data_IF_323731066303
#
_entry.id   IF_323731066303
#
_cell.length_a   1.000
_cell.length_b   1.000
_cell.length_c   1.000
_cell.angle_alpha   90.00
_cell.angle_beta   90.00
_cell.angle_gamma   90.00
#
_symmetry.space_group_name_H-M   'P 1'
#
loop_
_entity.id
_entity.type
_entity.pdbx_description
1 polymer ?
#
# COMPACT_ATOMS: atom_id res chain seq x y z
N UNK A 1 2.09 -8.49 11.33
CA UNK A 1 2.04 -7.89 10.03
C UNK A 1 1.87 -8.40 9.08
N UNK A 2 0.89 -9.51 9.08
CA UNK A 2 0.49 -10.86 7.98
C UNK A 2 -1.17 -9.89 7.92
N UNK A 3 -1.87 -9.40 8.97
CA UNK A 3 -3.50 -9.30 8.48
C UNK A 3 -2.94 -7.99 8.37
N UNK A 4 -2.21 -6.85 8.38
CA UNK A 4 -2.08 -6.17 7.67
C UNK A 4 -1.96 -6.09 6.04
N UNK A 5 -1.05 -7.04 5.53
CA UNK A 5 -1.05 -7.28 4.58
C UNK A 5 -2.45 -7.86 4.24
N UNK A 6 -3.15 -8.33 4.68
CA UNK A 6 -4.18 -9.94 3.91
C UNK A 6 -5.48 -8.16 4.22
N UNK A 7 -5.59 -7.33 4.92
CA UNK A 7 -6.19 -5.68 4.57
C UNK A 7 -6.07 -5.38 3.56
N UNK A 8 -5.06 -5.02 3.15
CA UNK A 8 -4.55 -3.98 1.98
C UNK A 8 -5.00 -4.90 1.08
N UNK A 9 -4.60 -6.43 0.68
CA UNK A 9 -4.70 -7.60 -0.62
C UNK A 9 -6.40 -7.14 -0.69
N UNK A 10 -7.11 -7.20 0.27
CA UNK A 10 -8.67 -7.00 0.19
C UNK A 10 -9.11 -5.52 -0.23
N UNK A 11 -8.40 -4.85 -0.01
CA UNK A 11 -8.39 -2.98 -0.35
C UNK A 11 -8.27 -3.38 -1.78
N UNK A 12 -7.52 -3.65 -2.14
CA UNK A 12 -6.67 -3.43 -3.46
C UNK A 12 -7.13 -3.99 -4.39
N UNK A 13 -7.74 -5.34 -4.25
CA UNK A 13 -8.90 -6.32 -5.29
C UNK A 13 -10.02 -5.30 -5.40
N UNK A 14 -10.45 -4.57 -4.20
CA UNK A 14 -11.73 -4.08 -4.28
C UNK A 14 -11.41 -2.78 -5.51
N UNK A 15 -10.76 -2.37 -5.17
CA UNK A 15 -10.30 -1.42 -6.04
C UNK A 15 -9.75 -1.88 -7.73
N UNK A 16 -9.66 -2.65 -7.86
CA UNK A 16 -8.87 -3.56 -8.85
C UNK A 16 -10.21 -4.01 -9.72
N UNK A 17 -11.38 -4.44 -9.08
CA UNK A 17 -13.10 -4.76 -9.09
C UNK A 17 -13.36 -3.09 -10.03
N UNK A 18 -13.71 -2.35 -9.02
CA UNK A 18 -14.24 -1.23 -9.42
C UNK A 18 -13.54 -0.03 -10.53
N UNK A 19 -12.57 -0.23 -10.53
CA UNK A 19 -12.15 0.46 -11.85
C UNK A 19 -11.77 0.01 -12.60
N UNK A 20 -12.29 -1.43 -12.90
CA UNK A 20 -12.23 -2.20 -13.94
C UNK A 20 -10.73 -2.81 -14.65
N UNK A 21 -10.23 -2.43 -14.06
CA UNK A 21 -8.32 -2.59 -13.77
C UNK A 21 -7.75 -4.40 -14.29
N UNK A 22 -7.44 -4.57 -15.43
CA UNK A 22 -7.39 -5.87 -15.76
C UNK A 22 -6.07 -6.91 -15.06
N UNK A 23 -6.10 -6.82 -13.87
CA UNK A 23 -5.68 -7.79 -12.91
C UNK A 23 -6.70 -8.85 -12.62
N UNK A 24 -6.26 -10.34 -12.39
CA UNK A 24 -6.87 -11.50 -12.00
C UNK A 24 -7.06 -11.22 -10.23
N UNK A 25 -8.52 -11.53 -9.77
CA UNK A 25 -8.79 -10.89 -8.51
C UNK A 25 -8.88 -12.46 -7.72
N UNK A 26 -8.86 -13.37 -8.91
CA UNK A 26 -9.41 -14.79 -8.29
C UNK A 26 -8.13 -15.00 -7.03
N UNK A 27 -7.12 -15.10 -7.28
CA UNK A 27 -5.72 -15.04 -6.34
C UNK A 27 -5.77 -14.58 -5.04
N UNK A 28 -5.78 -12.93 -5.36
CA UNK A 28 -6.34 -12.16 -4.40
C UNK A 28 -6.93 -12.65 -2.96
N UNK A 29 -8.23 -13.33 -3.59
CA UNK A 29 -9.56 -13.78 -3.03
C UNK A 29 -8.94 -15.05 -2.06
N UNK A 30 -8.09 -15.92 -2.73
CA UNK A 30 -7.61 -17.17 -2.03
C UNK A 30 -6.74 -16.98 -1.35
N UNK A 31 -5.60 -15.47 -1.21
CA UNK A 31 -4.53 -15.30 -0.23
C UNK A 31 -5.25 -15.15 1.04
N UNK A 32 -6.84 -14.27 1.29
CA UNK A 32 -7.78 -13.63 1.84
C UNK A 32 -8.70 -14.71 2.55
N UNK A 33 -8.93 -15.88 1.97
CA UNK A 33 -9.70 -16.79 2.51
C UNK A 33 -8.62 -18.14 3.16
N UNK A 34 -7.16 -18.14 2.79
CA UNK A 34 -6.59 -19.26 3.42
C UNK A 34 -5.39 -18.61 4.28
N UNK A 35 -5.35 -16.83 4.80
CA UNK A 35 -4.76 -16.12 5.11
C UNK A 35 -3.31 -16.44 4.85
N UNK A 36 -2.59 -16.62 3.57
CA UNK A 36 -1.65 -16.85 3.40
C UNK A 36 -1.31 -15.17 2.52
N UNK A 37 -0.14 -14.55 2.66
CA UNK A 37 0.36 -13.26 2.20
C UNK A 37 0.08 -13.47 0.53
N UNK A 38 -0.45 -12.50 -0.44
CA UNK A 38 -0.71 -12.31 -1.42
C UNK A 38 1.16 -11.86 -2.31
N UNK A 39 1.48 -12.75 -3.19
CA UNK A 39 3.10 -12.83 -2.89
C UNK A 39 3.39 -10.96 -3.97
N UNK A 40 2.17 -10.97 -4.72
CA UNK A 40 3.02 -9.46 -5.52
C UNK A 40 2.68 -8.39 -5.06
N UNK A 41 1.81 -8.38 -3.62
CA UNK A 41 1.94 -6.88 -3.03
C UNK A 41 2.47 -6.82 -1.89
N UNK A 42 2.98 -5.02 -2.00
CA UNK A 42 4.33 -4.86 -1.20
C UNK A 42 3.65 -3.34 -0.25
N UNK A 43 4.34 -3.49 0.92
CA UNK A 43 3.45 -2.18 1.55
C UNK A 43 4.74 -1.00 1.78
N UNK A 44 4.47 -0.08 1.65
CA UNK A 44 5.85 0.84 1.91
C UNK A 44 4.78 1.98 2.76
N UNK A 45 5.92 2.11 4.15
CA UNK A 45 5.25 2.87 5.16
C UNK A 45 5.44 3.95 5.44
N UNK A 46 4.99 5.03 5.80
CA UNK A 46 5.68 6.67 5.55
C UNK A 46 4.95 7.20 6.67
N UNK A 47 4.96 8.48 7.03
CA UNK A 47 5.11 9.49 7.78
C UNK A 47 4.34 11.05 6.47
N UNK A 48 3.26 11.16 6.39
CA UNK A 48 2.93 12.25 5.80
C UNK A 48 2.05 13.12 7.16
N UNK A 49 2.57 13.99 7.55
CA UNK A 49 2.01 15.23 8.44
C UNK A 49 1.36 16.22 7.59
N UNK A 50 -0.24 15.85 7.59
CA UNK A 50 -1.09 16.66 7.05
C UNK A 50 -1.79 18.06 7.97
N UNK A 51 -2.22 18.86 7.39
CA UNK A 51 -2.75 19.84 8.29
C UNK A 51 -4.17 20.11 8.95
N UNK A 52 -4.66 18.97 8.02
CA UNK A 52 -6.09 17.96 8.69
C UNK A 52 -5.88 16.69 9.15
N UNK A 53 -6.30 16.12 10.27
CA UNK A 53 -6.80 14.41 10.09
C UNK A 53 -7.56 13.74 8.75
N UNK A 54 -6.89 13.51 7.86
CA UNK A 54 -7.48 13.11 6.94
C UNK A 54 -7.41 11.63 6.72
N UNK A 55 -8.37 10.71 6.44
CA UNK A 55 -8.56 9.25 5.46
C UNK A 55 -9.33 9.74 4.45
N UNK A 56 -8.09 8.55 3.39
CA UNK A 56 -8.39 8.40 2.27
C UNK A 56 -7.42 7.48 1.37
N UNK A 57 -7.77 7.34 -0.13
CA UNK A 57 -6.98 6.61 -0.70
C UNK A 57 -6.91 7.59 -2.01
N UNK A 58 -5.66 7.34 -2.74
CA UNK A 58 -5.50 8.10 -4.22
C UNK A 58 -6.17 7.63 -4.90
N UNK A 59 -6.62 7.53 -6.68
CA UNK A 59 -6.67 6.62 -7.54
C UNK A 59 -5.75 6.14 -7.77
N UNK A 60 -6.01 4.46 -8.30
CA UNK A 60 -5.06 2.99 -8.61
C UNK A 60 -4.18 3.64 -9.79
N UNK A 61 -2.85 3.76 -9.82
CA UNK A 61 -1.69 4.09 -10.90
C UNK A 61 -1.52 3.02 -11.62
N UNK A 62 -1.42 2.54 -12.46
CA UNK A 62 -1.42 1.44 -13.43
C UNK A 62 -0.53 1.82 -14.39
N UNK A 63 1.02 0.60 -14.30
CA UNK A 63 1.69 0.86 -15.62
C UNK A 63 1.63 -0.80 -16.50
N UNK A 64 1.13 -0.94 -18.07
CA UNK A 64 0.86 -2.13 -18.86
C UNK A 64 2.02 -2.30 -19.78
N UNK A 65 2.18 -3.27 -19.82
CA UNK A 65 2.88 -3.73 -20.94
C UNK A 65 1.95 -5.11 -21.91
N UNK A 66 1.57 -4.82 -23.16
CA UNK A 66 1.41 -5.43 -24.07
C UNK A 66 -0.24 -5.62 -23.39
N UNK A 67 -1.28 -4.93 -22.88
CA UNK A 67 -2.49 -4.93 -22.32
C UNK A 67 -2.32 -5.77 -21.21
N UNK A 68 -1.33 -6.17 -20.55
CA UNK A 68 -1.37 -6.57 -19.24
C UNK A 68 -0.76 -6.03 -18.08
N UNK A 69 -1.19 -5.26 -17.21
CA UNK A 69 -0.94 -4.88 -15.63
C UNK A 69 0.45 -5.09 -15.60
N UNK A 70 1.37 -4.71 -15.14
CA UNK A 70 2.52 -5.35 -14.70
C UNK A 70 2.85 -4.92 -13.09
N UNK A 71 3.01 -2.99 -13.30
CA UNK A 71 2.74 -2.81 -11.67
C UNK A 71 1.36 -1.94 -11.87
N UNK A 72 1.05 -1.77 -10.45
CA UNK A 72 0.10 -0.84 -9.95
C UNK A 72 0.34 -0.13 -8.65
N UNK A 73 -0.03 0.96 -8.38
CA UNK A 73 0.54 1.51 -7.35
C UNK A 73 -1.19 2.49 -6.78
N UNK A 74 -1.23 2.51 -5.54
CA UNK A 74 -1.98 3.35 -4.46
C UNK A 74 -2.12 3.97 -3.32
N UNK A 75 -2.06 5.07 -2.92
CA UNK A 75 -1.84 5.94 -1.88
C UNK A 75 -2.73 5.81 -0.69
N UNK A 76 -2.75 4.43 0.17
CA UNK A 76 -3.40 5.05 1.47
C UNK A 76 -3.40 6.21 2.46
N UNK A 77 -3.96 6.82 3.22
CA UNK A 77 -3.83 7.75 4.45
C UNK A 77 -4.78 7.62 5.57
N UNK A 78 -4.02 7.72 6.81
CA UNK A 78 -5.09 7.76 7.79
C UNK A 78 -4.25 8.30 8.89
N UNK A 79 -4.84 9.83 9.39
CA UNK A 79 -4.34 10.58 10.11
C UNK A 79 -2.88 11.08 9.06
N UNK A 80 -1.18 10.97 10.17
CA UNK A 80 -0.27 10.93 9.75
C UNK A 80 0.41 9.83 9.05
N UNK A 81 -0.36 8.65 9.19
CA UNK A 81 0.31 7.02 8.51
C UNK A 81 -0.15 7.47 7.40
N UNK A 82 1.07 6.83 6.07
CA UNK A 82 1.03 7.07 4.63
C UNK A 82 1.72 5.57 4.34
N UNK A 83 0.35 4.78 3.82
CA UNK A 83 0.87 3.48 3.07
C UNK A 83 0.86 3.54 1.83
N UNK A 84 1.73 3.14 1.14
CA UNK A 84 1.57 2.89 -0.28
C UNK A 84 1.74 1.29 -0.67
N UNK A 85 0.47 0.83 -1.04
CA UNK A 85 0.23 -0.36 -1.63
C UNK A 85 1.01 -0.59 -3.05
N UNK A 86 1.77 -1.78 -3.30
CA UNK A 86 2.12 -1.42 -4.61
C UNK A 86 2.22 -3.21 -5.07
N UNK A 87 1.27 -3.17 -6.34
CA UNK A 87 1.00 -4.14 -7.00
C UNK A 87 2.46 -4.28 -7.95
N UNK A 88 3.36 -5.44 -8.13
CA UNK A 88 4.43 -5.77 -8.97
C UNK A 88 4.45 -7.15 -9.59
N UNK A 89 4.35 -7.59 -10.77
CA UNK A 89 4.92 -8.85 -11.07
C UNK A 89 6.57 -9.16 -11.02
N UNK A 90 7.06 -10.16 -11.16
CA UNK A 90 8.22 -10.40 -11.16
C UNK A 90 9.26 -9.68 -12.69
N UNK A 91 9.90 -8.94 -12.11
CA UNK A 91 11.26 -8.48 -12.62
C UNK A 91 11.21 -6.75 -12.79
N UNK A 92 9.95 -6.14 -12.42
CA UNK A 92 9.58 -5.15 -12.55
C UNK A 92 10.45 -4.56 -10.93
N UNK A 93 11.51 -3.50 -11.48
CA UNK A 93 12.56 -3.04 -10.66
C UNK A 93 12.27 -1.01 -10.80
N UNK A 94 11.41 -1.05 -9.97
CA UNK A 94 10.98 0.33 -9.66
C UNK A 94 11.36 0.54 -8.40
N UNK A 95 12.14 2.08 -7.96
CA UNK A 95 12.56 2.61 -6.72
C UNK A 95 11.55 2.29 -5.25
N UNK A 96 10.34 2.25 -5.99
CA UNK A 96 8.83 2.23 -5.07
C UNK A 96 8.97 1.11 -4.38
N UNK A 97 9.89 -0.14 -4.63
CA UNK A 97 10.27 -1.16 -4.15
C UNK A 97 11.40 -1.60 -3.19
N UNK A 98 12.20 -0.57 -3.63
CA UNK A 98 13.23 -0.50 -2.23
C UNK A 98 13.31 -0.78 -1.09
N UNK A 99 12.13 0.01 -0.51
CA UNK A 99 11.57 0.39 0.81
C UNK A 99 10.26 -0.97 0.83
N UNK A 100 10.03 -1.62 0.41
CA UNK A 100 8.92 -1.64 -0.21
C UNK A 100 8.91 -3.16 0.99
N UNK A 101 7.85 -3.73 1.67
CA UNK A 101 7.81 -4.77 2.67
C UNK A 101 6.67 -5.64 1.98
N UNK A 102 7.30 -7.28 2.37
CA UNK A 102 6.41 -8.14 2.04
C UNK A 102 6.33 -9.18 3.34
N UNK A 103 4.97 -9.78 4.09
CA UNK A 103 5.86 -10.61 5.17
C UNK A 103 6.49 -11.40 5.06
N UNK A 104 7.26 -11.94 3.97
CA UNK A 104 8.03 -12.80 3.37
C UNK A 104 9.15 -12.72 3.81
N UNK A 105 10.01 -11.45 4.00
CA UNK A 105 10.84 -10.16 4.39
C UNK A 105 11.18 -10.50 5.89
N UNK A 106 10.14 -10.82 6.59
CA UNK A 106 9.92 -10.85 8.04
C UNK A 106 9.74 -10.05 8.79
N UNK A 107 9.88 -9.70 10.19
CA UNK A 107 9.23 -8.22 10.70
C UNK A 107 9.83 -6.89 10.65
N UNK A 108 9.10 -5.95 10.27
CA UNK A 108 9.38 -4.91 10.00
C UNK A 108 8.42 -3.81 11.16
N UNK A 109 9.44 -2.80 11.87
CA UNK A 109 8.95 -2.10 12.90
C UNK A 109 9.32 -0.80 12.64
N UNK A 110 7.58 -0.45 13.30
CA UNK A 110 7.64 0.90 12.74
C UNK A 110 7.81 2.09 13.86
N UNK A 111 8.41 2.89 13.89
CA UNK A 111 8.61 4.26 14.97
C UNK A 111 8.46 5.56 13.66
N UNK A 112 7.18 6.06 14.25
CA UNK A 112 6.77 7.02 13.79
C UNK A 112 6.53 7.90 15.31
N UNK A 113 7.67 9.39 15.03
CA UNK A 113 7.56 9.94 15.86
C UNK A 113 7.05 11.32 16.01
N UNK A 114 5.81 11.72 16.48
CA UNK A 114 5.73 13.41 16.37
C UNK A 114 6.49 13.95 17.36
N UNK A 115 7.01 14.61 16.41
CA UNK A 115 7.62 15.96 17.08
C UNK A 115 6.16 17.29 17.15
N UNK A 116 5.42 16.92 18.82
CA UNK A 116 5.02 18.50 18.94
C UNK A 116 5.47 19.76 18.22
N UNK A 117 4.67 20.55 17.07
CA UNK A 117 5.23 21.91 17.21
C UNK A 117 4.66 22.44 18.62
N UNK A 118 5.75 23.76 18.95
CA UNK A 118 5.56 23.70 20.00
C UNK A 118 5.05 25.08 19.63
N UNK A 119 4.00 25.55 20.42
CA UNK A 119 3.58 26.78 20.26
C UNK A 119 4.20 28.09 20.44
N UNK A 120 4.48 28.70 19.48
CA UNK A 120 4.93 29.76 19.55
C UNK A 120 4.56 30.90 20.54
N UNK A 121 5.00 31.72 21.87
CA UNK A 121 4.08 32.62 22.22
C UNK A 121 4.49 34.04 21.12
N UNK A 122 2.58 34.09 20.76
CA UNK A 122 2.64 35.30 20.07
C UNK A 122 2.93 36.29 21.03
N UNK A 123 3.56 37.48 20.38
CA UNK A 123 3.92 38.66 21.60
C UNK A 123 3.21 39.60 20.92
#
# INVERSE_FOLDING_TARGET
MRHVHLYFTKLFGCLVVEGSIPIDTIPLGEAITSGRPYPYLYLTFGQLAMPVDMVGGSDVHVAQLNGKVRFATWLYNVGDLAVNVTYALPGEQRQGLEVAWHPRMGAKWLQFRRYSTATMPQR
#
